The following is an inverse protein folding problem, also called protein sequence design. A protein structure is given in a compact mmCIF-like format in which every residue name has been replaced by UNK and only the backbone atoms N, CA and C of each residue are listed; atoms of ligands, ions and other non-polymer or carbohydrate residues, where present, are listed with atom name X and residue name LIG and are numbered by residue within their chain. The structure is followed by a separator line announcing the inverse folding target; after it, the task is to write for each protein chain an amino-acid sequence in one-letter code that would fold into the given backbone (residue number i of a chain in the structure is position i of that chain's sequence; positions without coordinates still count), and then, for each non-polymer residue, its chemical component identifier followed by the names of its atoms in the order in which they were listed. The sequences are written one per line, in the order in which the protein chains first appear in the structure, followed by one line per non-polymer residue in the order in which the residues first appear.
data_IF_914884212997
#
_entry.id   IF_914884212997
#
_cell.length_a   1.000
_cell.length_b   1.000
_cell.length_c   1.000
_cell.angle_alpha   90.00
_cell.angle_beta   90.00
_cell.angle_gamma   90.00
#
_symmetry.space_group_name_H-M   'P 1'
#
loop_
_entity.id
_entity.type
_entity.pdbx_description
1 polymer ?
#
# COMPACT_ATOMS: atom_id res chain seq x y z
N UNK A 1 25.26 -13.20 -7.80
CA UNK A 1 26.64 -13.22 -6.43
C UNK A 1 27.02 -14.62 -7.54
N UNK A 2 28.61 -14.65 -7.22
CA UNK A 2 29.21 -16.24 -7.48
C UNK A 2 29.24 -16.60 -6.38
N UNK A 3 28.67 -17.08 -5.48
CA UNK A 3 28.85 -17.54 -3.77
C UNK A 3 28.35 -18.84 -4.05
N UNK A 4 29.03 -19.91 -3.27
CA UNK A 4 28.59 -20.86 -2.96
C UNK A 4 27.55 -21.13 -1.57
N UNK A 5 26.38 -21.80 -1.53
CA UNK A 5 25.89 -22.13 -0.08
C UNK A 5 26.56 -22.20 1.10
N UNK A 6 27.49 -22.47 0.78
CA UNK A 6 28.57 -23.04 1.82
C UNK A 6 29.59 -21.62 2.82
N UNK A 7 29.18 -20.83 1.67
CA UNK A 7 30.00 -19.15 2.00
C UNK A 7 28.53 -18.51 3.02
N UNK A 8 27.30 -19.11 3.47
CA UNK A 8 26.28 -18.13 3.77
C UNK A 8 25.72 -18.91 5.57
N UNK A 9 26.51 -17.55 6.15
CA UNK A 9 27.07 -18.25 7.63
C UNK A 9 25.39 -17.92 8.38
N UNK A 10 24.89 -16.81 8.16
CA UNK A 10 23.55 -16.24 8.54
C UNK A 10 22.37 -16.03 7.78
N UNK A 11 21.38 -15.63 8.28
CA UNK A 11 19.75 -15.70 7.83
C UNK A 11 19.31 -14.59 8.80
N UNK A 12 18.74 -13.56 7.86
CA UNK A 12 17.86 -12.84 9.02
C UNK A 12 16.29 -12.77 8.19
N UNK A 13 15.48 -13.00 8.43
CA UNK A 13 13.71 -13.58 8.08
C UNK A 13 12.64 -12.55 8.68
N UNK A 14 12.20 -12.09 7.73
CA UNK A 14 11.09 -10.94 7.81
C UNK A 14 9.92 -11.60 7.35
N UNK A 15 8.61 -11.14 7.80
CA UNK A 15 7.35 -11.59 7.00
C UNK A 15 6.13 -11.39 7.75
N UNK A 16 4.82 -11.61 7.62
CA UNK A 16 4.08 -11.19 8.12
C UNK A 16 3.35 -12.48 8.84
N UNK A 17 2.79 -12.26 10.05
CA UNK A 17 2.74 -13.40 10.85
C UNK A 17 2.23 -15.10 10.28
N UNK A 18 1.57 -15.41 9.17
CA UNK A 18 1.09 -16.26 8.52
C UNK A 18 2.54 -17.04 8.10
N UNK A 19 2.85 -15.78 7.31
CA UNK A 19 3.97 -16.90 6.25
C UNK A 19 5.22 -17.06 7.12
N UNK A 20 5.39 -16.13 8.36
CA UNK A 20 6.38 -16.62 9.35
C UNK A 20 6.36 -18.00 9.93
N UNK A 21 4.55 -18.05 10.57
CA UNK A 21 3.80 -19.87 11.11
C UNK A 21 4.12 -21.03 9.77
N UNK A 22 3.68 -20.21 8.60
CA UNK A 22 4.13 -21.45 7.28
C UNK A 22 5.51 -21.79 7.00
N UNK A 23 6.18 -20.42 7.17
CA UNK A 23 7.49 -21.04 7.26
C UNK A 23 8.31 -22.12 8.28
N UNK A 24 7.76 -21.92 9.54
CA UNK A 24 8.00 -22.39 11.26
C UNK A 24 7.48 -24.26 10.82
N UNK A 25 6.62 -24.31 10.06
CA UNK A 25 5.63 -25.19 10.43
C UNK A 25 4.64 -25.54 11.47
N UNK A 26 4.69 -24.15 11.78
CA UNK A 26 3.34 -23.80 13.37
C UNK A 26 2.16 -24.05 12.77
N UNK A 27 0.93 -24.44 13.67
CA UNK A 27 -0.38 -24.67 13.57
C UNK A 27 -0.98 -22.63 13.06
N UNK A 28 -1.38 -22.74 11.82
CA UNK A 28 -2.03 -21.49 11.39
C UNK A 28 -3.44 -21.29 11.79
N UNK A 29 -4.46 -22.35 11.94
CA UNK A 29 -5.88 -22.33 12.62
C UNK A 29 -6.14 -21.37 12.99
N UNK A 30 -5.62 -20.72 14.35
CA UNK A 30 -6.04 -19.52 14.93
C UNK A 30 -5.86 -18.39 14.58
N UNK A 31 -4.81 -18.19 13.20
CA UNK A 31 -4.76 -16.89 13.11
C UNK A 31 -6.09 -17.09 12.05
N UNK A 32 -6.64 -17.47 11.93
CA UNK A 32 -8.21 -17.05 10.88
C UNK A 32 -9.13 -17.12 12.17
N UNK A 33 -9.41 -17.29 13.28
CA UNK A 33 -9.86 -17.43 14.28
C UNK A 33 -9.91 -16.29 15.56
N UNK A 34 -11.02 -15.41 15.47
CA UNK A 34 -10.88 -14.40 16.46
C UNK A 34 -10.43 -14.40 18.02
N UNK A 35 -9.57 -14.58 19.06
CA UNK A 35 -8.99 -12.99 18.22
C UNK A 35 -7.33 -13.05 17.54
N UNK A 36 -7.37 -14.25 16.64
CA UNK A 36 -6.61 -14.49 15.90
C UNK A 36 -5.15 -14.27 16.58
N UNK A 37 -4.84 -15.00 17.61
CA UNK A 37 -3.68 -15.38 18.16
C UNK A 37 -1.98 -16.21 17.66
N UNK A 38 -1.31 -15.54 17.47
CA UNK A 38 -0.01 -15.97 16.83
C UNK A 38 0.45 -17.18 17.97
N UNK A 39 1.07 -18.40 17.41
CA UNK A 39 1.68 -19.31 18.47
C UNK A 39 2.69 -18.97 19.24
N UNK A 40 3.56 -18.09 18.51
CA UNK A 40 5.08 -17.45 18.75
C UNK A 40 4.46 -16.06 18.85
N UNK A 41 5.28 -14.81 19.29
CA UNK A 41 5.29 -13.59 19.17
C UNK A 41 6.95 -13.33 19.17
N UNK A 42 7.95 -14.57 20.24
CA UNK A 42 8.95 -13.53 20.17
C UNK A 42 9.95 -13.86 18.93
N UNK A 43 11.02 -13.44 18.64
CA UNK A 43 12.35 -13.56 17.90
C UNK A 43 12.74 -14.68 18.25
N UNK A 44 12.89 -15.56 17.52
CA UNK A 44 13.04 -17.16 17.34
C UNK A 44 14.68 -16.84 16.51
N UNK A 45 15.23 -17.98 16.81
CA UNK A 45 16.95 -18.51 16.21
C UNK A 45 17.06 -20.18 16.19
N UNK A 46 17.32 -20.36 15.06
CA UNK A 46 17.26 -21.77 14.85
C UNK A 46 19.14 -22.07 14.22
N UNK A 47 19.29 -22.89 13.96
CA UNK A 47 19.99 -23.77 12.87
C UNK A 47 19.42 -23.31 11.86
N UNK A 48 20.20 -23.05 10.50
CA UNK A 48 19.46 -22.47 9.22
C UNK A 48 18.82 -23.98 8.69
N UNK A 49 19.75 -24.86 8.64
CA UNK A 49 19.43 -26.49 8.49
C UNK A 49 17.97 -26.97 9.07
N UNK A 50 17.64 -26.91 10.32
CA UNK A 50 16.51 -27.52 10.67
C UNK A 50 15.17 -26.49 9.67
N UNK A 51 15.55 -25.44 8.89
CA UNK A 51 14.46 -24.54 8.42
C UNK A 51 14.60 -25.25 7.13
N UNK A 52 15.43 -26.20 6.97
CA UNK A 52 15.47 -26.43 5.31
C UNK A 52 16.35 -25.25 4.74
N UNK A 53 17.54 -24.45 4.99
CA UNK A 53 17.70 -23.41 4.21
C UNK A 53 19.19 -24.10 4.09
N UNK A 54 19.71 -24.18 3.09
CA UNK A 54 21.42 -24.82 2.33
C UNK A 54 22.23 -22.88 3.12
N UNK A 55 22.68 -23.25 3.90
CA UNK A 55 24.10 -22.42 4.29
C UNK A 55 25.39 -23.01 4.65
N UNK A 56 26.63 -22.67 5.27
CA UNK A 56 27.31 -23.32 5.91
C UNK A 56 27.29 -24.01 7.01
N UNK A 57 28.11 -25.13 7.51
CA UNK A 57 27.50 -25.64 8.71
C UNK A 57 27.95 -24.85 9.94
N UNK A 58 26.68 -25.15 10.52
CA UNK A 58 26.12 -24.02 12.64
C UNK A 58 26.14 -22.45 11.34
N UNK A 59 25.69 -22.55 10.50
CA UNK A 59 24.31 -21.45 10.02
C UNK A 59 23.34 -21.35 10.72
N UNK A 60 23.37 -19.76 11.68
CA UNK A 60 22.36 -19.45 12.05
C UNK A 60 21.08 -18.76 11.74
N UNK A 61 19.83 -18.45 11.64
CA UNK A 61 18.62 -17.86 11.02
C UNK A 61 17.76 -17.11 12.44
N UNK A 62 17.47 -15.95 11.99
CA UNK A 62 16.95 -15.10 12.96
C UNK A 62 15.57 -15.06 12.35
N UNK A 63 14.30 -15.36 13.31
CA UNK A 63 13.54 -14.61 12.78
C UNK A 63 12.80 -13.51 13.18
N UNK A 64 12.48 -12.69 12.65
CA UNK A 64 11.89 -11.24 13.72
C UNK A 64 10.80 -11.74 14.30
N UNK A 65 10.40 -11.31 15.93
CA UNK A 65 9.56 -10.87 16.53
C UNK A 65 7.86 -10.86 15.89
N UNK A 66 7.08 -10.79 16.43
CA UNK A 66 5.50 -10.59 15.62
C UNK A 66 4.89 -9.41 16.58
N UNK A 67 4.06 -8.59 16.07
CA UNK A 67 3.36 -7.78 17.23
C UNK A 67 2.18 -8.38 17.20
N UNK A 68 1.27 -8.88 16.06
CA UNK A 68 -0.22 -9.60 16.82
C UNK A 68 -0.44 -10.72 15.08
N UNK A 69 -1.61 -11.07 15.45
CA UNK A 69 -2.16 -11.81 14.34
C UNK A 69 -2.18 -11.75 12.62
N UNK A 70 -1.96 -10.08 12.74
CA UNK A 70 -2.17 -9.55 11.40
C UNK A 70 -0.62 -8.83 10.73
N UNK A 71 0.13 -8.45 12.22
CA UNK A 71 1.13 -7.50 12.11
C UNK A 71 2.39 -8.30 12.53
N UNK A 72 2.97 -8.49 11.50
CA UNK A 72 4.01 -9.59 11.48
C UNK A 72 5.47 -9.18 11.86
N UNK A 73 7.06 -9.56 11.55
CA UNK A 73 7.65 -9.58 11.06
C UNK A 73 8.42 -8.33 10.04
N UNK A 74 7.69 -8.22 9.75
CA UNK A 74 8.33 -6.81 8.33
C UNK A 74 7.47 -6.06 8.92
N UNK A 75 6.90 -5.45 9.54
CA UNK A 75 6.41 -4.59 10.04
C UNK A 75 7.29 -3.83 11.29
N UNK A 76 7.75 -4.61 11.86
CA UNK A 76 9.01 -4.82 13.25
C UNK A 76 10.31 -4.58 12.27
N UNK A 77 10.74 -5.23 10.80
CA UNK A 77 11.80 -4.94 10.26
C UNK A 77 11.51 -3.13 9.85
N UNK A 78 10.13 -2.93 9.28
CA UNK A 78 10.38 -1.51 8.67
C UNK A 78 10.47 -0.54 9.78
N UNK A 79 9.83 -1.00 11.02
CA UNK A 79 9.78 0.07 12.56
C UNK A 79 11.56 0.21 12.19
N UNK A 80 12.14 -0.87 12.35
CA UNK A 80 13.66 -0.92 12.32
C UNK A 80 14.29 0.07 11.26
N UNK A 81 14.21 0.04 9.74
CA UNK A 81 14.38 0.58 8.78
C UNK A 81 14.33 1.93 8.81
N UNK A 82 12.86 2.58 9.32
CA UNK A 82 12.56 3.32 9.16
C UNK A 82 12.84 4.61 10.45
N UNK A 83 13.30 4.06 11.81
CA UNK A 83 13.65 4.11 12.88
C UNK A 83 12.34 5.33 13.33
N UNK A 84 11.30 5.11 13.15
CA UNK A 84 10.01 5.48 13.67
C UNK A 84 9.85 5.65 15.22
N UNK A 85 10.20 4.29 16.03
CA UNK A 85 10.38 4.18 17.52
C UNK A 85 11.32 5.08 18.14
N UNK A 86 12.04 6.13 17.64
CA UNK A 86 13.12 6.80 17.97
C UNK A 86 13.25 7.88 18.20
N UNK A 87 12.14 8.79 16.52
CA UNK A 87 11.63 10.30 16.48
C UNK A 87 11.02 11.07 17.57
N UNK A 88 11.63 11.93 17.95
CA UNK A 88 10.50 12.57 18.72
C UNK A 88 9.52 13.31 17.75
N UNK A 89 9.21 13.13 16.65
CA UNK A 89 8.14 13.48 15.55
C UNK A 89 7.32 13.11 15.59
N UNK A 90 5.85 12.66 15.29
CA UNK A 90 4.88 11.81 14.96
C UNK A 90 5.13 11.74 13.46
N UNK A 91 5.01 10.28 13.08
CA UNK A 91 5.28 9.84 11.99
C UNK A 91 4.18 8.73 11.75
N UNK A 92 4.37 8.89 10.74
CA UNK A 92 3.18 7.25 9.70
C UNK A 92 3.89 6.91 8.91
N UNK A 93 3.92 5.19 9.25
CA UNK A 93 4.39 4.35 8.22
C UNK A 93 3.45 3.83 7.55
N UNK A 94 3.22 3.42 6.02
CA UNK A 94 2.52 2.45 5.64
C UNK A 94 3.28 1.50 4.40
N UNK A 95 3.06 0.63 4.94
CA UNK A 95 3.77 -0.84 4.12
C UNK A 95 2.98 -1.24 3.33
N UNK A 96 3.07 -0.95 2.11
CA UNK A 96 1.63 -1.41 0.67
C UNK A 96 2.22 -2.82 0.09
N UNK A 97 1.21 -3.33 0.49
CA UNK A 97 1.48 -4.86 -0.37
C UNK A 97 0.13 -5.52 -0.11
N UNK A 98 -0.02 -6.61 -0.31
CA UNK A 98 -1.70 -7.10 -0.37
C UNK A 98 -2.32 -7.29 0.97
N UNK A 99 -1.64 -6.66 1.60
CA UNK A 99 -2.44 -6.11 3.34
C UNK A 99 -1.43 -5.02 3.13
N UNK A 100 -1.85 -4.14 4.06
CA UNK A 100 -1.20 -2.60 4.24
C UNK A 100 -1.14 -2.58 5.88
N UNK A 101 0.23 -2.91 6.56
CA UNK A 101 0.48 -2.77 7.82
C UNK A 101 0.94 -1.13 7.71
N UNK A 102 0.19 -0.43 8.87
CA UNK A 102 0.23 0.92 9.19
C UNK A 102 1.06 0.91 10.22
N UNK A 103 1.73 2.08 10.66
CA UNK A 103 2.52 2.10 11.97
C UNK A 103 2.37 3.40 12.01
N UNK A 104 1.73 4.43 13.29
CA UNK A 104 1.63 5.54 14.06
C UNK A 104 2.44 5.82 15.00
N UNK A 105 3.34 6.44 15.24
CA UNK A 105 3.86 7.52 16.45
C UNK A 105 5.08 7.84 16.61
N UNK A 106 6.05 7.68 17.53
CA UNK A 106 7.12 8.59 17.69
C UNK A 106 8.15 7.46 18.92
N UNK A 107 9.02 8.14 19.49
CA UNK A 107 9.75 7.63 20.33
C UNK A 107 8.68 7.22 21.93
N UNK A 108 7.75 7.80 22.01
CA UNK A 108 6.75 7.87 23.29
C UNK A 108 6.26 6.52 22.84
N UNK A 109 6.06 6.29 22.06
CA UNK A 109 4.77 4.33 21.53
C UNK A 109 4.39 4.89 20.22
N UNK A 110 3.80 3.67 20.01
CA UNK A 110 3.89 3.02 18.46
C UNK A 110 2.12 2.92 18.69
N UNK A 111 1.35 2.82 17.76
CA UNK A 111 0.09 2.11 17.32
C UNK A 111 0.09 1.61 15.81
N UNK A 112 -0.28 0.40 15.67
CA UNK A 112 -0.14 -0.91 14.69
C UNK A 112 -1.62 -1.39 14.37
N UNK A 113 -1.49 -1.59 13.11
CA UNK A 113 -2.59 -2.27 12.77
C UNK A 113 -2.12 -3.24 11.11
N UNK A 114 -3.02 -3.87 10.67
CA UNK A 114 -3.25 -4.73 9.45
C UNK A 114 -4.64 -4.55 9.11
N UNK A 115 -4.46 -3.87 7.88
CA UNK A 115 -6.13 -3.45 6.97
C UNK A 115 -5.88 -4.20 5.58
N UNK A 116 -6.80 -5.27 5.23
CA UNK A 116 -6.85 -5.96 4.26
C UNK A 116 -7.07 -5.21 3.01
N UNK A 117 -6.08 -3.98 2.05
CA UNK A 117 -6.29 -3.67 1.05
C UNK A 117 -6.48 -4.74 -0.31
N UNK A 118 -6.42 -5.81 -0.23
CA UNK A 118 -6.42 -6.78 -1.46
C UNK A 118 -5.25 -5.50 -2.30
N UNK A 119 -4.85 -7.18 -3.15
CA UNK A 119 -3.76 -6.84 -4.46
C UNK A 119 -4.00 -5.82 -5.33
N UNK A 120 -4.63 -5.15 -5.32
CA UNK A 120 -5.53 -4.10 -6.58
C UNK A 120 -4.24 -2.83 -6.41
N UNK A 121 -3.68 -2.24 -5.61
CA UNK A 121 -2.71 -1.67 -5.36
C UNK A 121 -0.81 -2.29 -6.47
N UNK A 122 -1.27 -3.49 -6.23
CA UNK A 122 -0.16 -4.43 -7.26
C UNK A 122 -0.44 -5.18 -8.61
N UNK A 123 -2.00 -4.25 -8.94
CA UNK A 123 -2.62 -4.86 -10.06
C UNK A 123 -3.13 -5.84 -10.13
N UNK A 124 -3.02 -6.90 -9.28
CA UNK A 124 -3.79 -7.84 -9.16
C UNK A 124 -5.51 -7.86 -9.41
N UNK A 125 -6.45 -8.44 -9.63
CA UNK A 125 -7.91 -7.99 -9.83
C UNK A 125 -8.17 -6.52 -10.65
N UNK A 126 -7.10 -6.05 -11.45
CA UNK A 126 -7.21 -4.98 -12.21
C UNK A 126 -7.29 -5.66 -13.62
N UNK A 127 -8.31 -5.38 -14.55
CA UNK A 127 -8.57 -6.20 -15.55
C UNK A 127 -6.92 -6.37 -16.79
N UNK A 128 -6.41 -4.99 -16.61
CA UNK A 128 -5.47 -4.65 -17.29
C UNK A 128 -4.05 -4.75 -16.79
N UNK A 129 -3.95 -5.31 -15.53
CA UNK A 129 -3.32 -4.94 -14.37
C UNK A 129 -1.87 -6.05 -14.43
N UNK A 130 -1.06 -5.57 -14.15
CA UNK A 130 0.47 -6.09 -13.99
C UNK A 130 1.45 -5.49 -13.12
N UNK A 131 2.55 -6.38 -12.65
CA UNK A 131 3.56 -6.37 -12.14
C UNK A 131 4.61 -4.85 -12.70
N UNK A 132 5.36 -4.28 -11.97
CA UNK A 132 5.97 -4.03 -12.60
C UNK A 132 7.54 -3.59 -13.14
N UNK A 133 6.98 -4.41 -14.98
CA UNK A 133 8.32 -4.49 -15.67
C UNK A 133 7.79 -4.01 -17.04
N UNK A 134 8.73 -4.24 -17.55
CA UNK A 134 8.66 -3.65 -19.22
C UNK A 134 7.91 -3.85 -19.99
N UNK A 135 7.24 -2.56 -20.35
CA UNK A 135 5.88 -2.82 -21.19
C UNK A 135 4.80 -2.38 -20.19
N UNK A 136 4.71 -2.14 -18.50
CA UNK A 136 3.75 -1.82 -17.86
C UNK A 136 3.39 -0.84 -18.24
N UNK A 137 2.81 0.47 -18.02
CA UNK A 137 2.51 1.76 -17.74
C UNK A 137 2.59 1.95 -16.33
N UNK A 138 3.66 2.58 -16.11
CA UNK A 138 3.98 3.09 -14.81
C UNK A 138 3.23 4.64 -14.38
N UNK A 139 2.49 5.58 -15.00
CA UNK A 139 2.20 6.48 -14.79
C UNK A 139 1.24 6.97 -15.60
N UNK A 140 0.14 7.76 -15.36
CA UNK A 140 -1.17 7.87 -15.94
C UNK A 140 -1.29 8.87 -15.55
N UNK A 141 -2.28 10.48 -16.49
CA UNK A 141 -1.64 11.90 -16.69
C UNK A 141 -3.25 12.12 -17.35
N UNK A 142 -4.17 13.10 -17.44
CA UNK A 142 -5.01 13.19 -18.24
C UNK A 142 -5.53 15.30 -18.47
N UNK A 143 -4.98 15.28 -19.18
CA UNK A 143 -5.34 17.30 -19.43
C UNK A 143 -6.88 16.96 -19.30
N UNK A 144 -6.95 18.11 -18.22
CA UNK A 144 -8.25 18.48 -18.02
C UNK A 144 -8.99 19.17 -18.65
N UNK A 145 -8.41 20.03 -19.75
CA UNK A 145 -9.10 20.71 -20.29
C UNK A 145 -9.41 20.06 -21.89
N UNK A 146 -8.26 19.23 -22.41
CA UNK A 146 -8.77 18.07 -23.61
C UNK A 146 -9.31 16.68 -23.58
N UNK A 147 -9.01 16.79 -21.99
CA UNK A 147 -9.31 15.02 -22.28
C UNK A 147 -8.68 14.15 -22.58
N UNK A 148 -7.13 14.79 -23.16
CA UNK A 148 -6.06 13.77 -23.15
C UNK A 148 -5.63 12.74 -22.72
N UNK A 149 -5.50 11.85 -22.77
CA UNK A 149 -4.61 10.81 -21.83
C UNK A 149 -3.66 10.48 -22.07
N UNK A 150 -2.72 10.77 -21.41
CA UNK A 150 -1.26 10.25 -21.46
C UNK A 150 -0.15 9.50 -20.46
N UNK A 151 0.62 8.98 -20.76
CA UNK A 151 1.27 7.55 -20.07
C UNK A 151 2.83 7.53 -19.89
N UNK A 152 3.52 6.58 -19.08
CA UNK A 152 4.72 6.58 -19.67
C UNK A 152 4.89 4.88 -19.12
N UNK A 153 5.83 4.46 -20.17
CA UNK A 153 5.68 2.56 -20.02
C UNK A 153 7.24 2.28 -19.06
N UNK A 154 7.33 1.33 -18.58
CA UNK A 154 8.59 1.30 -18.54
C UNK A 154 9.49 0.31 -19.51
N UNK A 155 10.56 0.75 -19.97
CA UNK A 155 11.23 0.38 -20.50
C UNK A 155 11.00 1.16 -22.45
N UNK A 156 9.91 2.27 -22.36
CA UNK A 156 9.86 2.84 -23.69
C UNK A 156 9.51 1.94 -24.29
N UNK A 157 9.04 0.79 -24.54
CA UNK A 157 8.18 0.16 -25.52
C UNK A 157 6.69 0.40 -25.50
N UNK A 158 6.33 -0.54 -26.45
CA UNK A 158 4.48 -0.48 -26.45
C UNK A 158 4.23 -0.65 -24.74
N UNK A 159 3.19 -0.58 -24.44
CA UNK A 159 2.33 -1.30 -23.35
C UNK A 159 1.91 -2.49 -23.67
N UNK A 160 1.52 -3.37 -22.42
CA UNK A 160 0.74 -4.83 -22.52
C UNK A 160 0.10 -4.64 -21.32
N UNK A 161 -0.13 -3.58 -20.39
CA UNK A 161 -0.65 -3.92 -19.08
C UNK A 161 -0.58 -2.15 -17.93
N UNK A 162 -1.20 -2.35 -17.38
CA UNK A 162 -1.15 -1.32 -16.17
C UNK A 162 -0.95 -1.63 -14.61
N UNK A 163 0.82 -1.18 -14.31
CA UNK A 163 1.06 -1.15 -12.59
C UNK A 163 -0.08 -0.38 -12.19
N UNK A 164 -0.60 -1.35 -10.71
CA UNK A 164 -1.65 -0.80 -10.03
C UNK A 164 -1.60 0.15 -9.54
N UNK A 165 0.31 1.10 -9.18
CA UNK A 165 0.66 2.29 -8.80
C UNK A 165 -0.12 3.55 -9.92
N UNK A 166 0.09 2.84 -11.39
CA UNK A 166 -0.69 3.73 -12.51
C UNK A 166 -2.47 4.05 -12.69
N UNK A 167 -2.95 2.73 -11.89
CA UNK A 167 -4.36 2.73 -12.60
C UNK A 167 -5.04 3.64 -11.26
N UNK A 168 -3.57 3.73 -10.10
CA UNK A 168 -4.18 5.01 -8.83
C UNK A 168 -4.47 6.30 -9.71
N UNK A 169 -3.19 6.77 -10.10
CA UNK A 169 -3.05 7.69 -11.05
C UNK A 169 -4.22 8.25 -12.27
N UNK A 170 -4.35 7.06 -13.01
CA UNK A 170 -5.15 7.41 -13.85
C UNK A 170 -6.70 7.37 -13.23
N UNK A 171 -7.54 6.47 -11.78
CA UNK A 171 -8.61 7.15 -11.60
C UNK A 171 -8.08 8.55 -10.92
N UNK A 172 -7.34 9.02 -9.62
CA UNK A 172 -7.06 10.28 -9.11
C UNK A 172 -7.35 11.31 -10.50
N UNK A 173 -6.96 11.13 -12.17
CA UNK A 173 -6.79 12.19 -12.87
C UNK A 173 -8.62 11.98 -13.64
N UNK A 174 -9.26 10.84 -13.84
CA UNK A 174 -10.50 10.58 -13.68
C UNK A 174 -11.58 11.41 -12.84
N UNK A 175 -11.19 11.23 -11.50
CA UNK A 175 -11.95 12.23 -10.22
C UNK A 175 -11.63 13.45 -11.14
N UNK A 176 -10.52 13.62 -11.10
CA UNK A 176 -9.94 15.65 -11.13
C UNK A 176 -10.79 16.13 -12.48
N UNK A 177 -11.10 15.60 -13.71
CA UNK A 177 -11.63 15.76 -14.83
C UNK A 177 -12.67 15.18 -14.74
N UNK A 178 -13.99 15.10 -14.08
CA UNK A 178 -15.08 14.75 -13.76
C UNK A 178 -15.48 13.60 -15.22
N UNK A 179 -14.77 12.74 -15.08
CA UNK A 179 -14.76 11.26 -15.67
C UNK A 179 -15.59 10.39 -15.16
N UNK A 180 -15.14 10.43 -13.70
CA UNK A 180 -16.14 9.64 -12.38
C UNK A 180 -16.34 10.60 -11.39
N UNK A 181 -17.81 10.31 -11.03
CA UNK A 181 -18.15 11.11 -9.77
C UNK A 181 -17.71 10.47 -8.30
N UNK A 182 -17.81 10.97 -7.54
CA UNK A 182 -17.42 10.40 -6.02
C UNK A 182 -18.00 9.57 -5.42
N UNK A 183 -18.84 8.71 -6.18
CA UNK A 183 -18.94 7.38 -5.71
C UNK A 183 -18.55 6.29 -6.94
N UNK A 184 -17.39 7.23 -7.71
CA UNK A 184 -16.66 6.37 -8.61
C UNK A 184 -17.53 5.50 -9.85
N UNK A 185 -18.47 6.27 -9.97
CA UNK A 185 -19.33 5.96 -11.33
C UNK A 185 -18.85 6.70 -12.50
N UNK A 186 -18.21 5.82 -13.73
CA UNK A 186 -18.30 6.29 -15.11
C UNK A 186 -19.28 7.30 -15.44
N UNK A 187 -19.26 8.45 -15.82
CA UNK A 187 -19.94 9.44 -16.41
C UNK A 187 -20.01 9.08 -17.56
N UNK A 188 -21.29 8.82 -18.45
CA UNK A 188 -21.40 8.81 -19.78
C UNK A 188 -21.16 9.77 -20.50
N UNK A 189 -20.25 10.39 -20.85
CA UNK A 189 -19.97 11.75 -21.59
C UNK A 189 -20.42 11.53 -22.78
N UNK A 190 -21.78 12.14 -23.63
CA UNK A 190 -21.54 12.83 -24.62
C UNK A 190 -20.33 13.09 -25.44
N UNK A 191 -19.14 13.04 -26.33
CA UNK A 191 -17.74 13.32 -26.74
C UNK A 191 -16.85 13.42 -25.75
N UNK A 192 -16.71 12.15 -24.87
CA UNK A 192 -15.36 11.52 -24.02
C UNK A 192 -14.95 10.95 -25.36
N UNK A 193 -13.87 11.11 -25.78
CA UNK A 193 -12.98 10.41 -26.98
C UNK A 193 -12.69 9.08 -26.41
N UNK A 194 -12.58 8.89 -25.10
CA UNK A 194 -11.94 7.69 -25.00
C UNK A 194 -12.63 6.55 -23.55
N UNK A 195 -13.84 6.62 -23.55
CA UNK A 195 -14.62 5.62 -23.17
C UNK A 195 -15.50 5.17 -23.94
N UNK A 196 -15.83 4.06 -23.68
CA UNK A 196 -16.34 2.84 -24.40
C UNK A 196 -16.82 1.83 -23.02
N UNK A 197 -17.59 0.76 -23.95
CA UNK A 197 -18.00 -0.18 -23.01
C UNK A 197 -17.46 -1.48 -23.29
N UNK A 198 -17.19 -1.99 -22.36
CA UNK A 198 -16.54 -3.60 -22.01
C UNK A 198 -17.35 -3.82 -20.53
N UNK A 199 -17.48 -5.60 -21.33
CA UNK A 199 -18.00 -6.34 -20.38
C UNK A 199 -19.58 -5.73 -19.87
N UNK A 200 -20.59 -4.67 -21.04
CA UNK A 200 -21.51 -4.63 -20.50
C UNK A 200 -21.44 -3.02 -19.63
N UNK A 201 -20.31 -2.52 -19.27
CA UNK A 201 -19.83 -1.92 -18.13
C UNK A 201 -19.21 -0.76 -19.26
N UNK A 202 -18.95 0.55 -18.41
CA UNK A 202 -17.96 1.44 -18.92
C UNK A 202 -16.75 1.60 -18.30
N UNK A 203 -15.65 2.00 -19.47
CA UNK A 203 -14.37 1.85 -19.54
C UNK A 203 -13.71 2.70 -20.18
N UNK A 204 -12.79 3.36 -19.30
CA UNK A 204 -11.56 4.06 -20.12
C UNK A 204 -10.40 3.70 -21.06
N UNK A 205 -10.35 3.98 -22.52
CA UNK A 205 -9.09 3.19 -22.76
C UNK A 205 -7.32 4.41 -22.61
N UNK A 206 -7.07 3.67 -21.90
CA UNK A 206 -5.74 4.23 -21.77
C UNK A 206 -4.51 4.08 -23.01
N UNK A 207 -4.60 3.23 -23.60
CA UNK A 207 -4.06 3.37 -24.77
C UNK A 207 -5.02 2.10 -26.17
N UNK A 208 -5.13 2.59 -26.99
CA UNK A 208 -6.31 2.09 -27.90
C UNK A 208 -4.90 0.74 -28.39
N UNK A 209 -5.90 -0.43 -29.23
CA UNK A 209 -5.11 -1.29 -30.11
C UNK A 209 -4.02 -1.12 -30.59
N UNK A 210 -3.66 0.29 -31.02
CA UNK A 210 -2.83 0.61 -32.62
C UNK A 210 -1.19 0.82 -31.87
N UNK A 211 -1.90 1.89 -30.18
CA UNK A 211 -0.53 2.36 -29.35
C UNK A 211 -0.10 1.27 -28.49
N UNK A 212 -0.98 0.15 -28.58
CA UNK A 212 -0.79 -1.21 -27.05
C UNK A 212 0.30 -2.40 -28.17
N UNK A 213 0.91 -2.76 -26.92
CA UNK A 213 1.62 -3.97 -27.81
C UNK A 213 0.96 -5.56 -27.71
N UNK A 214 -0.11 -5.13 -27.75
CA UNK A 214 -1.15 -6.53 -27.20
C UNK A 214 -2.50 -6.16 -28.19
N UNK A 215 -3.32 -7.24 -28.94
CA UNK A 215 -4.27 -7.18 -29.91
C UNK A 215 -5.54 -6.89 -29.65
N UNK A 216 -5.86 -5.23 -28.61
CA UNK A 216 -6.79 -5.18 -28.13
C UNK A 216 -6.38 -3.47 -27.13
N UNK A 217 -7.14 -3.08 -26.55
CA UNK A 217 -7.14 -1.85 -25.86
C UNK A 217 -6.66 -2.14 -24.24
N UNK A 218 -6.05 -0.95 -24.31
CA UNK A 218 -5.69 -1.28 -22.41
C UNK A 218 -6.41 -0.31 -21.80
N UNK A 219 -7.17 -0.84 -20.86
CA UNK A 219 -8.63 0.40 -20.23
C UNK A 219 -8.11 -0.20 -18.64
N UNK A 220 -8.68 1.17 -18.52
CA UNK A 220 -9.57 1.35 -16.91
C UNK A 220 -10.86 1.09 -16.51
N UNK A 221 -11.67 -0.09 -16.21
CA UNK A 221 -12.89 -0.59 -16.45
C UNK A 221 -13.64 0.63 -15.08
N UNK A 222 -14.86 0.40 -15.32
CA UNK A 222 -16.15 0.29 -13.88
C UNK A 222 -15.51 -0.77 -12.65
N UNK A 223 -15.17 -2.11 -13.02
CA UNK A 223 -14.55 -2.92 -11.75
C UNK A 223 -13.14 -2.47 -11.14
N UNK A 224 -12.27 -2.02 -11.86
CA UNK A 224 -10.83 -1.58 -11.55
C UNK A 224 -10.88 -0.39 -10.55
N UNK A 225 -12.07 0.18 -10.78
CA UNK A 225 -12.38 2.12 -10.07
C UNK A 225 -13.19 0.93 -8.66
N UNK A 226 -13.90 0.54 -8.88
CA UNK A 226 -14.09 -0.40 -7.57
C UNK A 226 -13.22 -1.29 -6.31
N UNK A 227 -12.31 -1.91 -6.92
CA UNK A 227 -11.53 -2.49 -6.57
C UNK A 227 -10.53 -1.48 -5.88
N UNK A 228 -10.02 -0.28 -6.63
CA UNK A 228 -9.42 0.53 -6.12
C UNK A 228 -9.92 1.24 -4.93
N UNK A 229 -11.59 1.47 -4.74
CA UNK A 229 -11.82 1.95 -3.68
C UNK A 229 -11.97 1.10 -2.66
N UNK A 230 -12.13 -0.15 -2.98
CA UNK A 230 -12.09 -0.75 -1.56
C UNK A 230 -10.94 -0.86 -0.86
N UNK A 231 -9.68 -1.12 -1.93
CA UNK A 231 -8.24 -1.10 -1.20
C UNK A 231 -8.06 0.63 -0.80
N UNK A 232 -8.46 1.66 -1.30
CA UNK A 232 -8.05 2.76 -1.00
C UNK A 232 -8.67 3.09 0.46
N UNK A 233 -9.92 2.73 0.69
CA UNK A 233 -10.60 2.96 1.52
C UNK A 233 -10.52 2.08 2.76
N UNK A 234 -9.86 0.73 2.69
CA UNK A 234 -9.42 0.43 3.86
C UNK A 234 -7.97 0.89 4.49
N UNK A 235 -7.07 1.28 3.69
CA UNK A 235 -6.38 2.11 4.08
C UNK A 235 -6.75 3.22 5.04
N UNK A 236 -7.10 4.07 4.05
CA UNK A 236 -7.33 5.57 4.59
C UNK A 236 -8.30 4.79 6.17
N UNK A 237 -9.27 4.22 6.23
CA UNK A 237 -9.85 3.61 7.37
C UNK A 237 -8.90 3.02 8.61
N UNK A 238 -7.97 2.54 8.52
CA UNK A 238 -6.79 1.97 9.12
C UNK A 238 -5.87 3.30 9.93
N UNK A 239 -5.24 4.27 9.26
CA UNK A 239 -4.98 5.23 9.26
C UNK A 239 -6.08 6.13 10.55
N UNK A 240 -7.24 5.94 9.89
CA UNK A 240 -7.80 7.12 10.53
C UNK A 240 -8.04 6.77 11.90
N UNK A 241 -8.25 5.30 12.21
CA UNK A 241 -8.77 4.96 13.67
C UNK A 241 -7.31 4.68 14.29
N UNK A 242 -6.41 4.24 13.46
CA UNK A 242 -4.52 4.59 14.60
C UNK A 242 -4.50 6.23 14.99
N UNK A 243 -4.96 7.26 14.09
CA UNK A 243 -5.21 8.57 14.37
C UNK A 243 -6.11 8.67 15.88
N UNK A 244 -7.42 8.13 15.85
CA UNK A 244 -8.09 8.54 16.79
C UNK A 244 -7.75 8.04 18.12
N UNK A 245 -7.19 6.80 18.05
CA UNK A 245 -6.46 5.82 19.52
C UNK A 245 -5.16 6.70 19.35
N UNK A 246 -4.51 7.50 18.88
CA UNK A 246 -3.35 7.94 19.62
C UNK A 246 -3.76 9.57 19.83
N UNK A 247 -5.36 9.99 19.14
CA UNK A 247 -5.22 11.31 19.86
C UNK A 247 -4.43 12.53 18.78
N UNK A 248 -3.84 11.70 18.19
CA UNK A 248 -3.21 12.53 16.53
C UNK A 248 -4.26 13.23 15.42
N UNK A 249 -3.83 14.39 15.22
CA UNK A 249 -4.87 14.74 13.81
C UNK A 249 -3.98 15.10 12.67
N UNK A 250 -4.27 15.04 11.53
CA UNK A 250 -3.29 14.78 10.42
C UNK A 250 -2.46 16.04 10.02
N UNK A 251 -2.43 17.48 10.79
CA UNK A 251 -1.57 18.04 10.72
C UNK A 251 -0.23 17.93 11.86
N UNK A 252 -0.48 17.09 12.83
CA UNK A 252 0.57 16.62 13.75
C UNK A 252 1.23 15.58 13.22
N UNK A 253 1.08 14.65 12.22
CA UNK A 253 2.14 14.24 11.33
C UNK A 253 3.13 14.94 10.00
N UNK A 254 4.42 14.81 10.89
CA UNK A 254 5.33 15.46 10.50
C UNK A 254 6.24 14.62 9.16
N UNK A 255 5.95 13.61 9.23
CA UNK A 255 6.77 12.45 8.39
C UNK A 255 5.74 11.70 8.33
N UNK A 256 5.89 10.91 6.91
CA UNK A 256 5.17 9.66 6.33
C UNK A 256 5.97 9.22 5.42
N UNK A 257 6.06 7.88 5.80
CA UNK A 257 7.13 6.63 5.35
C UNK A 257 6.21 5.66 4.35
N UNK A 258 5.98 5.89 3.10
CA UNK A 258 5.38 4.97 1.70
C UNK A 258 6.34 3.72 2.05
N UNK A 259 6.27 2.92 2.51
CA UNK A 259 6.90 1.33 2.15
C UNK A 259 6.69 0.16 0.87
N UNK A 260 7.04 -0.39 0.30
CA UNK A 260 6.78 -1.21 -0.39
C UNK A 260 7.53 -2.21 -1.35
N UNK A 261 7.46 -3.48 -2.08
CA UNK A 261 8.64 -3.84 -2.61
C UNK A 261 8.06 -4.13 -4.34
N UNK A 262 6.82 -3.48 -4.43
CA UNK A 262 6.37 -3.79 -5.83
C UNK A 262 7.32 -2.81 -7.01
N UNK A 263 8.74 -2.08 -7.13
CA UNK A 263 9.19 -1.69 -8.21
C UNK A 263 8.25 -0.36 -8.61
N UNK A 264 7.38 -0.24 -8.17
CA UNK A 264 6.58 1.35 -8.89
C UNK A 264 6.21 2.25 -7.86
N UNK A 265 5.91 3.22 -7.63
CA UNK A 265 5.42 4.39 -6.50
C UNK A 265 4.36 4.81 -6.85
N UNK A 266 3.36 5.01 -5.92
CA UNK A 266 1.92 5.28 -5.98
C UNK A 266 2.70 6.75 -5.61
N UNK A 267 1.88 7.74 -6.65
CA UNK A 267 2.48 9.45 -6.43
C UNK A 267 1.34 9.84 -5.02
N UNK A 268 2.22 10.51 -4.56
CA UNK A 268 1.65 10.75 -3.20
C UNK A 268 0.32 11.78 -3.35
N UNK A 269 0.39 12.46 -4.56
CA UNK A 269 -0.64 13.06 -4.58
C UNK A 269 -1.97 12.69 -5.34
N UNK A 270 -1.75 11.66 -5.86
CA UNK A 270 -2.72 10.81 -6.44
C UNK A 270 -3.62 9.94 -5.32
N UNK A 271 -2.18 9.60 -4.62
CA UNK A 271 -3.31 8.67 -3.04
C UNK A 271 -3.95 9.50 -2.42
N UNK A 272 -3.42 10.72 -2.26
CA UNK A 272 -4.17 11.65 -1.26
C UNK A 272 -5.79 12.21 -2.19
N UNK A 273 -5.69 12.70 -3.59
CA UNK A 273 -6.63 12.66 -4.24
C UNK A 273 -8.31 11.90 -4.27
N UNK A 274 -7.32 10.50 -4.40
CA UNK A 274 -8.32 9.20 -4.07
C UNK A 274 -8.99 9.18 -2.95
N UNK A 275 -7.89 9.77 -1.72
CA UNK A 275 -8.61 9.43 -0.58
C UNK A 275 -8.33 8.29 0.18
N UNK A 276 -7.39 7.61 -0.39
CA UNK A 276 -5.79 6.69 0.41
C UNK A 276 -5.25 7.54 1.35
N UNK A 277 -4.77 8.50 1.60
CA UNK A 277 -3.73 9.29 2.17
C UNK A 277 -4.87 10.48 2.69
N UNK A 278 -4.68 10.75 4.48
CA UNK A 278 -5.00 11.90 4.73
C UNK A 278 -4.53 13.34 4.24
N UNK A 279 -5.23 14.15 3.96
CA UNK A 279 -4.86 15.64 3.63
C UNK A 279 -3.55 16.00 4.91
N UNK A 280 -2.27 15.27 4.58
CA UNK A 280 -1.21 15.71 5.21
C UNK A 280 -0.46 16.21 4.02
N UNK A 281 0.73 17.79 4.46
CA UNK A 281 1.46 17.83 3.48
C UNK A 281 1.91 17.24 2.52
N UNK A 282 2.73 17.08 0.97
CA UNK A 282 2.92 16.19 0.28
C UNK A 282 4.38 16.19 0.57
N UNK A 283 4.97 17.29 0.68
CA UNK A 283 6.54 17.33 1.62
C UNK A 283 6.95 16.65 2.33
N UNK A 284 6.15 16.45 3.10
CA UNK A 284 6.28 15.32 4.04
C UNK A 284 6.18 13.48 4.47
N UNK A 285 5.86 13.53 2.84
CA UNK A 285 5.75 11.87 2.74
C UNK A 285 6.94 11.48 1.76
N UNK A 286 6.97 10.50 1.98
CA UNK A 286 8.94 9.79 1.59
C UNK A 286 8.31 8.36 1.19
N UNK A 287 8.97 8.18 -0.18
CA UNK A 287 8.85 6.15 -0.31
C UNK A 287 10.49 6.14 -0.04
N UNK A 288 10.33 5.02 0.73
CA UNK A 288 11.07 4.11 1.41
C UNK A 288 11.99 2.47 0.83
N UNK A 289 11.04 2.18 -0.17
CA UNK A 289 11.41 1.56 -1.03
C UNK A 289 10.73 -0.01 0.16
N UNK A 290 11.19 -1.20 -0.11
CA UNK A 290 11.36 -2.60 0.33
C UNK A 290 12.25 -2.56 2.18
N UNK A 291 11.10 -1.74 2.88
CA UNK A 291 11.99 -1.78 4.08
C UNK A 291 11.67 -2.62 5.29
N UNK A 292 10.98 -4.22 4.63
CA UNK A 292 11.15 -5.15 5.23
C UNK A 292 12.43 -5.83 5.09
N UNK A 293 13.09 -5.73 3.82
CA UNK A 293 14.23 -6.27 3.29
C UNK A 293 15.01 -5.44 4.24
N UNK A 294 15.52 -4.40 3.96
CA UNK A 294 16.58 -3.46 4.96
C UNK A 294 16.21 -3.35 6.37
N UNK A 295 15.25 -3.72 6.89
CA UNK A 295 15.48 -3.89 8.25
C UNK A 295 15.91 -5.51 8.63
N UNK A 296 15.52 -6.53 7.67
CA UNK A 296 16.29 -7.60 7.76
C UNK A 296 17.44 -7.94 7.49
N UNK A 297 18.56 -6.87 6.61
CA UNK A 297 19.81 -6.64 6.50
C UNK A 297 20.37 -5.49 7.66
N UNK A 298 19.92 -4.87 8.33
CA UNK A 298 20.02 -4.77 9.37
C UNK A 298 20.53 -5.72 10.51
N UNK A 299 19.68 -6.27 10.73
CA UNK A 299 19.38 -7.34 11.64
C UNK A 299 20.49 -8.22 11.43
N UNK A 300 20.46 -8.56 10.85
CA UNK A 300 21.60 -9.70 9.82
C UNK A 300 22.76 -9.55 10.42
N UNK A 301 23.13 -8.04 10.11
CA UNK A 301 24.83 -7.63 10.60
C UNK A 301 24.51 -7.23 12.16
N UNK A 302 23.69 -7.07 12.77
CA UNK A 302 23.50 -6.86 14.15
C UNK A 302 22.82 -7.09 15.17
N UNK A 303 23.60 -7.99 15.93
CA UNK A 303 22.61 -8.52 17.39
C UNK A 303 21.93 -7.75 18.68
N UNK A 304 22.35 -6.55 18.05
CA UNK A 304 22.12 -5.10 18.64
C UNK A 304 20.65 -4.67 17.81
N UNK A 305 20.74 -4.98 16.85
CA UNK A 305 19.64 -5.13 15.89
C UNK A 305 18.19 -5.90 16.57
N UNK A 306 18.65 -7.48 16.45
CA UNK A 306 17.81 -8.45 17.13
C UNK A 306 17.09 -8.01 18.38
N UNK A 307 17.94 -7.61 19.02
CA UNK A 307 17.37 -7.23 21.09
C UNK A 307 16.76 -5.85 20.70
N UNK A 308 16.83 -4.83 19.72
CA UNK A 308 16.02 -4.14 19.51
C UNK A 308 14.86 -4.47 18.74
N UNK A 309 14.61 -5.27 18.26
CA UNK A 309 13.57 -5.62 17.27
C UNK A 309 12.18 -6.23 18.29
N UNK A 310 12.89 -7.13 19.68
CA UNK A 310 11.99 -7.89 20.73
C UNK A 310 11.47 -6.11 21.79
N UNK A 311 12.71 -5.34 22.38
CA UNK A 311 12.17 -4.02 22.72
C UNK A 311 11.28 -3.33 22.04
N UNK A 312 11.09 -3.14 20.93
CA UNK A 312 10.18 -2.32 20.24
C UNK A 312 8.72 -2.86 20.11
N UNK A 313 8.92 -4.23 20.27
CA UNK A 313 7.21 -4.96 20.71
C UNK A 313 6.12 -4.41 21.70
N UNK A 314 7.03 -4.27 23.07
CA UNK A 314 6.72 -3.64 24.27
C UNK A 314 6.49 -2.47 24.27
N UNK A 315 6.94 -1.49 23.22
CA UNK A 315 6.12 0.06 22.54
C UNK A 315 5.15 -0.14 21.92
N UNK A 316 4.57 -1.22 20.96
CA UNK A 316 3.46 -1.06 19.88
C UNK A 316 2.16 -1.81 20.89
N UNK A 317 1.49 -0.94 20.58
CA UNK A 317 -0.36 -0.90 20.71
C UNK A 317 -0.66 -1.30 19.67
N UNK A 318 -1.09 -2.95 19.65
CA UNK A 318 -2.18 -3.11 18.14
C UNK A 318 -3.19 -3.12 18.41
N UNK A 319 -3.89 -2.04 16.86
CA UNK A 319 -5.50 -2.24 17.19
C UNK A 319 -6.12 -3.19 16.08
N UNK A 320 -6.82 -4.14 16.76
CA UNK A 320 -8.02 -4.72 15.96
C UNK A 320 -8.63 -4.04 14.91
N UNK A 321 -8.49 -3.63 14.02
CA UNK A 321 -9.60 -3.15 13.32
C UNK A 321 -11.04 -3.59 13.10
N UNK A 322 -10.90 -4.63 12.89
CA UNK A 322 -12.47 -5.98 12.58
C UNK A 322 -13.04 -5.50 13.93
N UNK A 323 -12.44 -5.36 14.86
CA UNK A 323 -13.39 -4.89 16.62
C UNK A 323 -13.26 -3.98 17.17
N UNK A 324 -12.76 -2.79 15.90
CA UNK A 324 -13.08 -1.30 16.51
C UNK A 324 -14.61 -1.22 16.18
N UNK A 325 -14.79 -0.40 17.01
CA UNK A 325 -16.66 0.38 16.58
C UNK A 325 -16.87 0.89 15.85
N UNK A 326 -15.56 2.10 15.50
CA UNK A 326 -15.52 3.32 14.20
C UNK A 326 -15.26 2.50 12.72
N UNK A 327 -15.08 1.04 12.75
CA UNK A 327 -14.69 0.60 11.73
C UNK A 327 -15.22 0.38 10.65
N UNK A 328 -17.05 0.33 10.58
CA UNK A 328 -17.49 0.39 9.35
C UNK A 328 -18.13 1.32 9.08
N UNK A 329 -18.46 2.61 10.19
CA UNK A 329 -18.70 3.80 9.43
C UNK A 329 -17.07 4.67 8.74
N UNK A 330 -16.43 4.76 9.11
CA UNK A 330 -15.35 5.00 8.52
C UNK A 330 -14.82 4.19 7.49
N UNK A 331 -14.88 3.23 7.23
CA UNK A 331 -14.65 2.49 5.76
C UNK A 331 -15.86 2.60 5.10
N UNK A 332 -17.31 2.97 5.32
CA UNK A 332 -18.12 3.05 4.64
C UNK A 332 -17.93 4.50 4.05
N UNK A 333 -17.84 5.36 4.62
CA UNK A 333 -17.61 6.87 3.98
C UNK A 333 -16.18 7.19 3.28
N UNK A 334 -15.59 6.23 3.45
CA UNK A 334 -13.77 6.13 3.15
C UNK A 334 -14.30 5.42 1.20
N UNK A 335 -15.12 4.80 0.88
CA UNK A 335 -15.67 4.35 -0.14
C UNK A 335 -16.10 5.30 -1.21
N UNK A 336 -16.10 6.57 -0.83
CA UNK A 336 -15.99 7.67 -1.50
C UNK A 336 -15.43 8.16 -2.01
N UNK A 337 -14.88 9.04 -2.98
CA UNK A 337 -13.49 9.47 -3.83
C UNK A 337 -13.75 11.09 -3.54
N UNK A 338 -12.72 11.56 -2.73
CA UNK A 338 -11.67 11.44 -2.10
C UNK A 338 -12.78 10.27 -0.79
N UNK A 339 -13.48 11.15 -0.20
CA UNK A 339 -14.17 10.33 0.84
C UNK A 339 -16.10 10.94 0.79
N UNK A 340 -16.64 10.58 1.57
CA UNK A 340 -17.87 11.26 1.98
C UNK A 340 -18.31 12.43 2.47
N UNK A 341 -17.46 12.14 3.54
CA UNK A 341 -16.75 13.88 4.39
C UNK A 341 -15.90 14.47 3.56
N UNK A 342 -16.65 15.51 2.96
CA UNK A 342 -15.83 16.27 1.68
C UNK A 342 -14.88 17.38 3.01
N UNK A 343 -15.15 17.62 4.19
CA UNK A 343 -14.87 18.55 5.28
C UNK A 343 -13.24 17.90 5.45
N UNK A 344 -13.08 16.51 5.26
CA UNK A 344 -11.40 15.97 5.83
C UNK A 344 -10.25 16.02 3.67
N UNK A 345 -11.32 16.90 3.10
CA UNK A 345 -10.55 16.54 1.87
C UNK A 345 -10.50 18.25 1.39
N UNK A 346 -10.24 19.31 1.71
CA UNK A 346 -10.45 20.96 1.73
C UNK A 346 -9.72 21.10 -0.06
N UNK A 347 -8.52 20.62 -0.20
CA UNK A 347 -7.39 20.52 -1.11
C UNK A 347 -8.16 20.48 -1.99
N UNK A 348 -8.27 18.75 -2.30
CA UNK A 348 -8.71 17.74 -3.47
C UNK A 348 -10.39 18.44 -3.82
N UNK A 349 -11.23 18.55 -2.87
CA UNK A 349 -12.36 19.23 -3.51
C UNK A 349 -12.46 20.67 -4.05
N UNK A 350 -11.57 21.57 -3.62
CA UNK A 350 -11.59 22.44 -4.04
C UNK A 350 -10.62 22.24 -5.41
N UNK A 351 -10.08 21.65 -6.08
CA UNK A 351 -9.21 20.99 -7.32
C UNK A 351 -10.26 20.37 -8.16
N UNK A 352 -10.82 19.47 -7.79
CA UNK A 352 -11.55 18.90 -8.37
C UNK A 352 -13.28 20.01 -8.93
N UNK A 353 -13.54 20.90 -8.21
CA UNK A 353 -14.53 21.81 -8.62
C UNK A 353 -14.00 23.07 -9.63
N UNK A 354 -12.85 23.23 -9.50
CA UNK A 354 -12.28 24.01 -10.13
C UNK A 354 -12.25 23.30 -11.64
N UNK A 355 -11.64 21.95 -11.42
CA UNK A 355 -11.48 21.95 -12.97
C UNK A 355 -13.00 21.38 -13.90
N UNK A 356 -14.60 20.62 -12.75
CA UNK A 356 -15.26 21.01 -13.22
C UNK A 356 -15.93 22.13 -13.85
N UNK A 357 -15.45 23.13 -13.13
CA UNK A 357 -16.25 24.17 -13.81
C UNK A 357 -15.62 24.84 -15.09
N UNK A 358 -14.30 24.56 -14.89
CA UNK A 358 -13.45 24.78 -16.49
C UNK A 358 -14.08 24.42 -17.65
N UNK A 359 -14.25 22.49 -17.75
CA UNK A 359 -15.21 21.94 -18.29
C UNK A 359 -16.59 22.20 -18.80
N UNK A 360 -16.95 22.54 -17.67
CA UNK A 360 -18.38 22.56 -18.26
C UNK A 360 -18.49 24.84 -18.97
N UNK A 361 -17.50 25.15 -18.77
CA UNK A 361 -17.48 26.36 -19.45
C UNK A 361 -18.18 27.90 -18.39
N UNK A 362 -18.20 27.71 -16.97
CA UNK A 362 -18.99 28.19 -16.17
C UNK A 362 -17.69 29.06 -15.09
#
# INVERSE_FOLDING_TARGET
VGCSHEEIFDFAIAGNTAMHHLFLGLPTRHLSLSPYPPVSSRGLEFEASKLGLKGAPDSRAYLFPIVAGFVGGDAVADMIATRIYSDRRISLLIDIGTNAEIILGNKDGLYACSCASGPAFEGAHIKHGMAAMEGAIEKIWIDPETLRVNYKVIGGVKPVGICGSAVVDGIAWMLRSGIIDSKGRMVKGEGMFRMKIEDGLPAMVVASRDEAGIDRDIVITQQDVREIQLAKAAVYTGISILMRRARVRPSDVEKVYLAGAFGTFIDPESARDIGMLPEIPLGRVRFVGNTAGAGARMALISSRTRELAERILGRVKYVELAADRDFQKVFVDALELPNRRRELFPTVNRIIERNISRIRGD
#
